data_IF_856565895507
#
_entry.id   IF_856565895507
#
_cell.length_a   1.000
_cell.length_b   1.000
_cell.length_c   1.000
_cell.angle_alpha   90.00
_cell.angle_beta   90.00
_cell.angle_gamma   90.00
#
_symmetry.space_group_name_H-M   'P 1'
#
loop_
_entity.id
_entity.type
_entity.pdbx_description
1 polymer ?
#
# COMPACT_ATOMS: atom_id res chain seq x y z
N UNK A 1 -7.51 -72.37 -14.83
CA UNK A 1 -8.84 -71.47 -15.06
C UNK A 1 -8.34 -69.35 -14.96
N UNK A 2 -9.05 -68.69 -15.42
CA UNK A 2 -8.20 -67.85 -16.61
C UNK A 2 -8.41 -66.12 -16.07
N UNK A 3 -7.26 -66.21 -16.85
CA UNK A 3 -7.23 -64.29 -16.79
C UNK A 3 -7.90 -63.51 -17.09
N UNK A 4 -7.50 -62.20 -16.27
CA UNK A 4 -8.37 -60.78 -17.44
C UNK A 4 -8.02 -59.44 -16.28
N UNK A 5 -7.22 -58.86 -16.69
CA UNK A 5 -7.11 -57.22 -17.15
C UNK A 5 -8.02 -56.50 -16.83
N UNK A 6 -7.34 -55.39 -16.56
CA UNK A 6 -7.65 -53.79 -15.87
C UNK A 6 -6.64 -52.81 -15.52
N UNK A 7 -5.98 -52.34 -16.44
CA UNK A 7 -5.27 -50.99 -16.27
C UNK A 7 -6.76 -50.11 -16.31
N UNK A 8 -6.98 -49.38 -15.71
CA UNK A 8 -7.53 -47.87 -16.47
C UNK A 8 -6.02 -46.99 -15.53
N UNK A 9 -5.54 -45.90 -16.36
CA UNK A 9 -5.09 -44.92 -15.98
C UNK A 9 -6.03 -43.40 -16.14
N UNK A 10 -5.69 -42.53 -15.27
CA UNK A 10 -6.26 -41.14 -15.66
C UNK A 10 -7.84 -40.65 -15.07
N UNK A 11 -7.60 -39.90 -13.98
CA UNK A 11 -8.41 -39.29 -13.18
C UNK A 11 -7.98 -38.41 -12.49
N UNK A 12 -6.95 -37.24 -12.78
CA UNK A 12 -6.54 -36.27 -12.16
C UNK A 12 -6.73 -35.04 -13.40
N UNK A 13 -7.76 -34.75 -13.61
CA UNK A 13 -8.09 -33.64 -14.45
C UNK A 13 -9.48 -32.81 -13.43
N UNK A 14 -9.38 -31.78 -13.35
CA UNK A 14 -10.35 -31.21 -12.94
C UNK A 14 -10.48 -29.62 -11.60
N UNK A 15 -9.53 -29.46 -11.35
CA UNK A 15 -9.61 -27.88 -9.30
C UNK A 15 -8.62 -27.26 -10.97
N UNK A 16 -9.01 -26.11 -11.95
CA UNK A 16 -8.00 -25.97 -12.60
C UNK A 16 -9.03 -24.98 -13.94
N UNK A 17 -9.50 -24.12 -13.70
CA UNK A 17 -10.28 -23.14 -14.79
C UNK A 17 -10.82 -21.38 -13.96
N UNK A 18 -11.17 -21.54 -12.61
CA UNK A 18 -12.33 -20.58 -12.43
C UNK A 18 -11.36 -19.31 -11.49
N UNK A 19 -10.48 -19.82 -10.75
CA UNK A 19 -9.50 -19.02 -9.28
C UNK A 19 -8.46 -17.97 -9.77
N UNK A 20 -8.84 -17.93 -11.46
CA UNK A 20 -7.48 -16.85 -12.19
C UNK A 20 -8.41 -16.07 -12.60
N UNK A 21 -9.37 -15.59 -12.75
CA UNK A 21 -9.63 -14.12 -13.49
C UNK A 21 -9.03 -12.51 -13.15
N UNK A 22 -8.73 -12.68 -11.87
CA UNK A 22 -8.04 -11.88 -11.37
C UNK A 22 -6.52 -11.41 -11.42
N UNK A 23 -5.81 -10.20 -11.45
CA UNK A 23 -4.20 -10.10 -11.62
C UNK A 23 -3.06 -11.34 -10.58
N UNK A 24 -2.28 -11.84 -11.11
CA UNK A 24 -1.42 -12.27 -10.03
C UNK A 24 -1.26 -11.45 -9.23
N UNK A 25 -1.15 -12.06 -7.62
CA UNK A 25 -0.53 -11.22 -6.77
C UNK A 25 0.87 -10.15 -6.36
N UNK A 26 1.63 -10.47 -7.07
CA UNK A 26 2.77 -9.82 -7.51
C UNK A 26 1.82 -8.52 -8.46
N UNK A 27 1.36 -8.54 -9.34
CA UNK A 27 1.07 -7.64 -10.17
C UNK A 27 -0.33 -6.65 -9.49
N UNK A 28 -1.02 -7.53 -8.63
CA UNK A 28 -1.90 -6.58 -8.09
C UNK A 28 -0.89 -5.53 -7.44
N UNK A 29 0.13 -6.15 -6.49
CA UNK A 29 0.47 -5.32 -5.37
C UNK A 29 1.27 -4.12 -6.29
N UNK A 30 1.99 -4.50 -7.24
CA UNK A 30 2.78 -3.27 -7.91
C UNK A 30 1.60 -2.14 -9.01
N UNK A 31 0.67 -2.69 -9.25
CA UNK A 31 -0.34 -1.64 -9.49
C UNK A 31 -1.29 -1.06 -8.38
N UNK A 32 -1.39 -1.76 -7.29
CA UNK A 32 -1.67 -1.02 -6.05
C UNK A 32 -0.77 0.39 -5.61
N UNK A 33 0.34 -0.34 -5.49
CA UNK A 33 1.74 0.77 -5.31
C UNK A 33 1.69 1.46 -6.59
N UNK A 34 1.67 1.50 -7.46
CA UNK A 34 1.74 2.67 -9.37
C UNK A 34 0.91 3.32 -8.52
N UNK A 35 -0.64 3.11 -8.11
CA UNK A 35 -1.62 4.03 -7.84
C UNK A 35 -2.05 4.95 -6.65
N UNK A 36 -1.32 4.55 -5.61
CA UNK A 36 -0.90 5.32 -4.81
C UNK A 36 0.30 6.67 -5.08
N UNK A 37 1.60 6.05 -5.62
CA UNK A 37 2.75 6.71 -6.07
C UNK A 37 2.23 7.50 -7.01
N UNK A 38 1.52 7.75 -8.27
CA UNK A 38 0.96 8.52 -9.24
C UNK A 38 -0.06 9.25 -8.81
N UNK A 39 -0.61 8.99 -7.70
CA UNK A 39 -1.57 10.23 -7.13
C UNK A 39 -1.33 11.02 -6.76
N UNK A 40 0.07 11.27 -6.23
CA UNK A 40 0.64 12.58 -5.74
C UNK A 40 0.78 14.04 -6.67
N UNK A 41 1.12 13.69 -8.06
CA UNK A 41 1.15 15.41 -8.83
C UNK A 41 -0.48 15.71 -9.23
N UNK A 42 -1.36 14.95 -9.62
CA UNK A 42 -2.49 15.46 -9.01
C UNK A 42 -3.52 16.12 -8.15
N UNK A 43 -3.01 15.47 -6.98
CA UNK A 43 -3.36 15.85 -5.60
C UNK A 43 -2.70 17.26 -5.20
N UNK A 44 -1.37 17.66 -5.69
CA UNK A 44 -0.41 19.01 -5.17
C UNK A 44 -1.08 19.76 -6.39
N UNK A 45 -1.88 19.54 -7.56
CA UNK A 45 -2.61 20.12 -8.87
C UNK A 45 -3.85 21.02 -8.69
N UNK A 46 -4.38 19.95 -7.54
CA UNK A 46 -6.29 20.52 -7.10
C UNK A 46 -6.22 20.67 -5.75
N UNK A 47 -5.38 20.31 -4.84
CA UNK A 47 -5.61 21.17 -3.44
C UNK A 47 -4.25 21.56 -2.79
N UNK A 48 -5.03 22.21 -2.33
CA UNK A 48 -3.74 22.53 -0.79
C UNK A 48 -2.86 21.28 -0.37
N UNK A 49 -1.50 21.80 0.19
CA UNK A 49 -1.01 20.65 0.40
C UNK A 49 -1.23 20.12 1.00
N UNK A 50 -1.76 20.25 2.40
CA UNK A 50 -2.38 19.94 3.65
C UNK A 50 -3.38 18.80 3.15
N UNK A 51 -4.35 19.27 2.56
CA UNK A 51 -5.19 18.66 2.02
C UNK A 51 -5.27 17.26 0.91
N UNK A 52 -4.22 17.69 0.42
CA UNK A 52 -3.20 16.97 -0.97
C UNK A 52 -2.52 16.04 -0.20
N UNK A 53 -2.09 15.98 1.11
CA UNK A 53 -0.98 14.78 2.32
C UNK A 53 -1.78 14.45 2.81
N UNK A 54 -3.23 14.43 3.12
CA UNK A 54 -3.99 13.59 4.30
C UNK A 54 -4.96 12.66 3.11
N UNK A 55 -4.96 12.91 2.33
CA UNK A 55 -5.87 12.29 0.73
C UNK A 55 -4.66 11.42 0.67
N UNK A 56 -3.36 11.65 0.35
CA UNK A 56 -2.63 10.36 0.13
C UNK A 56 -2.41 9.48 1.58
N UNK A 57 -2.32 10.33 2.20
CA UNK A 57 -1.96 9.22 3.59
C UNK A 57 -3.81 8.15 3.80
N UNK A 58 -4.46 8.71 3.25
CA UNK A 58 -5.84 7.78 3.48
C UNK A 58 -5.72 6.73 2.35
N UNK A 59 -4.84 7.07 0.81
CA UNK A 59 -5.08 6.10 -0.02
C UNK A 59 -3.83 5.19 0.17
N UNK A 60 -2.89 5.49 0.78
CA UNK A 60 -1.36 4.35 1.41
C UNK A 60 -2.23 4.01 2.59
N UNK A 61 -3.05 4.05 3.23
CA UNK A 61 -3.88 2.92 4.16
C UNK A 61 -4.48 2.22 3.44
N UNK A 62 -5.55 2.47 2.28
CA UNK A 62 -5.92 1.54 1.46
C UNK A 62 -5.42 0.35 0.94
N UNK A 63 -4.16 1.06 0.59
CA UNK A 63 -2.89 0.40 -0.27
C UNK A 63 -2.13 -0.52 0.72
N UNK A 64 -1.97 -0.72 2.15
CA UNK A 64 -1.29 -1.22 3.11
C UNK A 64 -2.15 -2.52 3.77
N UNK A 65 -3.79 -1.58 3.97
CA UNK A 65 -4.79 -2.93 3.76
C UNK A 65 -4.71 -4.18 2.90
N UNK A 66 -4.76 -3.35 2.06
CA UNK A 66 -4.82 -4.26 0.95
C UNK A 66 -3.30 -5.18 0.51
N UNK A 67 -2.05 -4.44 0.93
CA UNK A 67 -0.97 -5.54 0.86
C UNK A 67 -1.03 -6.31 1.89
N UNK A 68 -1.79 -6.16 3.29
CA UNK A 68 -1.49 -7.14 4.70
C UNK A 68 -2.70 -8.17 3.55
N UNK A 69 -3.61 -8.08 3.89
CA UNK A 69 -5.15 -8.92 3.26
C UNK A 69 -4.18 -9.79 1.95
N UNK A 70 -3.25 -9.19 1.11
CA UNK A 70 -2.49 -9.92 0.38
C UNK A 70 -1.15 -11.03 0.99
N UNK A 71 -1.09 -11.35 2.20
CA UNK A 71 0.49 -11.09 3.05
C UNK A 71 0.68 -13.29 2.31
N UNK A 72 0.08 -13.26 2.24
CA UNK A 72 0.28 -15.17 2.32
C UNK A 72 1.03 -15.26 0.87
N UNK A 73 -0.27 -14.56 0.18
CA UNK A 73 0.05 -14.78 -1.48
C UNK A 73 1.39 -14.24 -1.94
N UNK A 74 1.91 -12.75 -1.44
CA UNK A 74 2.65 -12.45 -1.63
C UNK A 74 4.10 -13.54 -0.97
N UNK A 75 3.74 -14.09 0.49
CA UNK A 75 4.93 -14.81 0.59
C UNK A 75 5.25 -15.79 -0.11
N UNK A 76 3.99 -15.89 -1.15
CA UNK A 76 4.67 -17.64 -2.19
C UNK A 76 4.66 -17.08 -3.42
N UNK A 77 5.22 -15.85 -3.60
CA UNK A 77 5.70 -14.98 -4.33
C UNK A 77 7.18 -15.13 -4.21
N UNK A 78 7.56 -14.77 -3.22
CA UNK A 78 8.55 -14.48 -2.61
C UNK A 78 9.28 -16.44 -2.64
N UNK A 79 8.52 -16.89 -1.73
CA UNK A 79 9.31 -18.73 -2.13
C UNK A 79 9.55 -19.17 -3.42
N UNK A 80 8.57 -18.31 -4.12
CA UNK A 80 9.50 -18.83 -5.57
C UNK A 80 10.17 -18.42 -6.51
N UNK A 81 10.79 -17.59 -5.50
CA UNK A 81 11.98 -16.84 -6.13
C UNK A 81 11.63 -15.21 -6.52
N UNK A 82 10.93 -14.66 -6.44
CA UNK A 82 10.08 -13.36 -7.26
C UNK A 82 10.45 -12.43 -5.92
N UNK A 83 10.56 -11.13 -6.27
CA UNK A 83 10.76 -9.96 -5.40
C UNK A 83 9.56 -8.96 -5.86
N UNK A 84 8.30 -9.28 -4.63
CA UNK A 84 7.11 -8.66 -5.01
C UNK A 84 7.27 -7.08 -4.64
N UNK A 85 8.08 -6.55 -4.14
CA UNK A 85 8.35 -5.48 -3.32
C UNK A 85 9.76 -4.71 -3.73
N UNK A 86 10.49 -5.12 -4.90
CA UNK A 86 11.29 -4.66 -5.63
C UNK A 86 10.60 -2.78 -5.95
N UNK A 87 11.76 -1.80 -5.31
CA UNK A 87 11.59 -0.45 -5.42
C UNK A 87 10.26 0.31 -4.99
N UNK A 88 9.15 -0.27 -4.08
CA UNK A 88 8.60 -0.36 -3.16
C UNK A 88 8.74 0.95 -2.41
N UNK A 89 9.80 0.50 -1.68
CA UNK A 89 9.96 1.50 -0.93
C UNK A 89 10.34 2.91 -1.31
N UNK A 90 11.61 2.87 -2.15
CA UNK A 90 11.80 3.97 -3.02
C UNK A 90 10.79 4.57 -3.49
N UNK A 91 10.02 4.52 -4.20
CA UNK A 91 8.89 5.19 -4.94
C UNK A 91 7.89 5.68 -3.84
N UNK A 92 7.68 5.03 -2.62
CA UNK A 92 6.71 6.03 -1.48
C UNK A 92 7.47 6.80 -0.56
N UNK A 93 8.86 6.55 -0.69
CA UNK A 93 9.92 7.79 -0.15
C UNK A 93 9.51 9.04 -1.23
N UNK A 94 9.87 8.75 -2.74
CA UNK A 94 9.87 10.23 -3.46
C UNK A 94 8.77 10.39 -3.07
N UNK A 95 7.09 9.62 -3.37
CA UNK A 95 6.13 10.07 -3.28
C UNK A 95 5.89 11.11 -1.83
N UNK A 96 6.00 10.95 -0.70
CA UNK A 96 5.92 11.36 0.50
C UNK A 96 6.41 12.83 0.66
N UNK A 97 8.38 13.15 -0.05
CA UNK A 97 9.12 13.64 0.04
C UNK A 97 8.32 14.85 -0.65
N UNK A 98 8.20 14.21 -2.30
CA UNK A 98 7.26 15.77 -3.03
C UNK A 98 5.59 16.37 -1.94
N UNK A 99 5.27 15.46 -1.39
CA UNK A 99 4.02 16.11 -0.62
C UNK A 99 5.04 16.97 0.50
N UNK A 100 6.01 16.73 1.38
CA UNK A 100 6.29 17.04 2.31
C UNK A 100 7.10 18.50 2.04
N UNK A 101 7.77 18.41 0.89
CA UNK A 101 8.18 19.81 -0.21
C UNK A 101 7.55 20.36 -0.45
N UNK A 102 6.24 20.15 -1.32
CA UNK A 102 5.40 21.24 -1.33
C UNK A 102 4.57 21.83 0.24
N UNK A 103 4.24 21.10 1.22
CA UNK A 103 4.09 22.15 2.30
C UNK A 103 5.36 22.91 2.61
N UNK A 104 6.62 22.31 3.03
CA UNK A 104 7.71 23.43 3.60
C UNK A 104 7.61 24.49 2.29
N UNK A 105 7.45 24.74 0.88
CA UNK A 105 7.45 25.38 0.02
C UNK A 105 6.06 26.53 0.36
N UNK A 106 4.86 25.88 0.51
CA UNK A 106 3.72 27.13 0.93
C UNK A 106 4.38 27.17 2.69
N UNK A 107 5.36 26.86 3.76
CA UNK A 107 5.48 27.70 4.46
C UNK A 107 4.45 26.87 5.57
N UNK A 108 3.57 25.67 5.38
CA UNK A 108 2.75 24.95 6.07
C UNK A 108 3.19 24.27 6.92
N UNK A 109 4.26 23.56 6.37
CA UNK A 109 4.95 22.34 7.43
C UNK A 109 6.25 23.08 7.72
N UNK A 110 6.85 22.26 9.10
CA UNK A 110 8.05 22.00 9.62
C UNK A 110 8.97 21.79 8.51
N UNK A 111 10.36 22.36 8.44
CA UNK A 111 11.28 21.34 7.59
C UNK A 111 11.85 20.44 8.64
N UNK A 112 12.24 19.10 8.02
CA UNK A 112 13.27 18.30 8.78
C UNK A 112 12.93 17.25 8.94
N UNK A 113 11.50 16.80 8.65
CA UNK A 113 10.57 15.87 8.18
C UNK A 113 11.18 14.77 7.61
N UNK A 114 11.42 13.73 8.04
CA UNK A 114 11.91 12.66 7.08
C UNK A 114 10.68 12.08 6.73
N UNK A 115 10.97 11.85 5.59
CA UNK A 115 10.03 10.49 4.67
C UNK A 115 9.78 9.47 5.05
N UNK A 116 10.63 8.73 5.72
CA UNK A 116 10.67 7.31 6.34
C UNK A 116 9.90 7.06 7.43
N UNK A 117 10.66 8.43 8.58
CA UNK A 117 9.33 8.89 9.76
C UNK A 117 7.63 8.71 9.42
N UNK A 118 7.92 9.22 8.22
CA UNK A 118 6.11 9.58 7.85
C UNK A 118 5.50 8.33 7.37
N UNK A 119 6.13 7.52 6.49
CA UNK A 119 5.65 6.05 5.92
C UNK A 119 5.27 4.95 7.09
N UNK A 120 6.85 5.10 8.12
CA UNK A 120 6.62 3.84 9.32
C UNK A 120 5.47 4.58 10.47
N UNK A 121 5.44 5.97 10.58
CA UNK A 121 4.20 6.08 11.46
C UNK A 121 2.97 5.82 10.39
N UNK A 122 2.83 5.98 8.93
CA UNK A 122 1.27 5.54 8.75
C UNK A 122 1.31 3.93 8.57
N UNK A 123 2.37 3.37 8.34
CA UNK A 123 2.28 1.94 8.45
C UNK A 123 1.77 1.16 9.81
N UNK A 124 2.33 1.92 10.69
CA UNK A 124 1.62 1.74 12.37
C UNK A 124 0.18 2.17 12.36
N UNK A 125 -0.46 2.88 11.69
CA UNK A 125 -2.01 3.51 11.78
C UNK A 125 -2.51 2.51 10.74
N UNK A 126 -1.84 1.86 9.77
CA UNK A 126 -2.91 0.67 9.28
C UNK A 126 -2.62 -0.55 9.56
N UNK A 127 -1.38 -0.76 10.53
CA UNK A 127 -1.59 -1.86 10.99
C UNK A 127 -2.38 -2.10 12.48
N UNK A 128 -2.21 -0.97 12.98
CA UNK A 128 -3.47 -1.01 14.16
C UNK A 128 -4.79 -0.18 13.88
N UNK A 129 -5.39 0.14 12.95
CA UNK A 129 -6.38 0.89 12.69
C UNK A 129 -7.01 0.70 11.26
N UNK A 130 -6.51 0.06 10.49
CA UNK A 130 -5.94 -0.11 8.88
C UNK A 130 -7.64 -1.20 8.45
N UNK A 131 -8.64 -1.69 9.45
CA UNK A 131 -10.07 -2.40 9.40
C UNK A 131 -10.94 -1.20 8.79
N UNK A 132 -11.96 -1.48 7.92
CA UNK A 132 -13.11 -0.61 7.64
C UNK A 132 -13.64 -0.04 8.76
N UNK A 133 -13.97 -1.09 9.92
CA UNK A 133 -14.58 -0.81 10.99
C UNK A 133 -14.00 0.70 11.84
N UNK A 134 -12.81 0.75 11.82
CA UNK A 134 -11.88 2.05 12.05
C UNK A 134 -11.21 3.13 11.63
N UNK A 135 -12.19 2.91 10.19
CA UNK A 135 -11.73 4.38 9.19
C UNK A 135 -11.93 5.35 10.01
N UNK A 136 -12.55 5.54 11.00
CA UNK A 136 -12.91 7.14 11.98
C UNK A 136 -11.40 7.07 12.57
N UNK A 137 -11.28 5.88 13.63
CA UNK A 137 -9.98 6.42 13.85
C UNK A 137 -8.72 6.21 13.25
N UNK A 138 -8.61 5.62 12.52
CA UNK A 138 -7.42 5.90 11.27
C UNK A 138 -7.33 7.20 10.95
N UNK A 139 -8.48 8.27 10.36
CA UNK A 139 -8.38 9.17 9.96
C UNK A 139 -7.86 10.15 11.51
N UNK A 140 -8.48 10.17 12.62
CA UNK A 140 -8.28 11.01 13.56
C UNK A 140 -6.47 10.84 13.87
N UNK A 141 -6.22 9.90 13.67
CA UNK A 141 -4.56 9.38 13.53
C UNK A 141 -3.78 10.21 12.64
N UNK A 142 -4.37 10.15 11.17
CA UNK A 142 -3.86 11.03 10.20
C UNK A 142 -4.18 12.03 10.41
N UNK A 143 -5.13 12.89 11.03
CA UNK A 143 -5.02 14.49 11.72
C UNK A 143 -4.06 14.46 12.75
N UNK A 144 -3.39 13.82 13.72
CA UNK A 144 -2.53 14.18 14.86
C UNK A 144 -1.06 14.28 13.89
N UNK A 145 -1.22 13.11 13.33
CA UNK A 145 0.17 13.22 12.19
C UNK A 145 0.40 14.41 11.43
N UNK A 146 -0.69 14.86 10.54
CA UNK A 146 -0.60 16.17 9.99
C UNK A 146 -0.46 17.65 11.14
N UNK A 147 -1.21 17.22 12.33
CA UNK A 147 -0.65 18.65 13.33
C UNK A 147 0.99 18.43 13.46
N UNK A 148 1.58 17.15 13.56
CA UNK A 148 2.60 17.08 14.30
C UNK A 148 3.99 17.86 12.91
N UNK A 149 3.25 17.03 11.41
CA UNK A 149 3.87 18.25 9.98
C UNK A 149 4.19 19.43 10.13
N UNK A 150 2.62 20.22 10.48
CA UNK A 150 2.35 21.72 10.97
C UNK A 150 3.65 22.28 11.34
N UNK A 151 3.73 23.60 10.59
CA UNK A 151 4.93 24.47 11.27
C UNK A 151 4.57 24.92 12.56
N UNK A 152 5.42 24.86 13.53
CA UNK A 152 4.99 25.34 14.72
C UNK A 152 5.50 26.65 14.59
N UNK A 153 5.28 27.98 14.80
CA UNK A 153 5.87 28.80 15.49
C UNK A 153 6.18 29.35 16.38
N UNK A 154 7.14 29.19 16.93
CA UNK A 154 7.92 29.44 17.85
C UNK A 154 6.87 30.21 18.57
N UNK A 155 6.50 30.49 20.22
CA UNK A 155 5.55 32.05 20.83
C UNK A 155 6.84 32.02 21.99
#
# INVERSE_FOLDING_TARGET
>A
MPLESGADAAGHHGVGGDALRGPAPARLHRNELAAVCDAVPPLLAELPPLDATRTWMHRFIDYMTTKIGMADALRLVIASGGDPYAQSRDLLDAAIERLLDAGVATGEYRTGVLPDDVLIGLSGIALAAGEPSQRAQAGRLIDLMLDGLRHRSQA
#
